data_IF_950019431155
#
_entry.id   IF_950019431155
#
_cell.length_a   1.000
_cell.length_b   1.000
_cell.length_c   1.000
_cell.angle_alpha   90.00
_cell.angle_beta   90.00
_cell.angle_gamma   90.00
#
_symmetry.space_group_name_H-M   'P 1'
#
loop_
_entity.id
_entity.type
_entity.pdbx_description
1 polymer ?
#
# COMPACT_ATOMS: atom_id res chain seq x y z
N UNK A 1 -0.57 -13.36 -21.39
CA UNK A 1 -0.23 -12.30 -21.60
C UNK A 1 -0.76 -11.53 -22.49
N UNK A 2 -1.37 -11.43 -23.89
CA UNK A 2 -1.68 -10.86 -24.53
C UNK A 2 -2.99 -10.42 -23.95
N UNK A 3 -4.01 -11.11 -23.54
CA UNK A 3 -5.34 -10.71 -22.91
C UNK A 3 -4.90 -9.98 -21.47
N UNK A 4 -4.08 -9.85 -20.76
CA UNK A 4 -3.46 -9.41 -19.44
C UNK A 4 -3.12 -7.77 -19.77
N UNK A 5 -2.97 -7.69 -21.12
CA UNK A 5 -1.99 -6.36 -21.35
C UNK A 5 -2.68 -5.43 -22.04
N UNK A 6 -3.73 -5.96 -22.29
CA UNK A 6 -4.92 -5.38 -23.32
C UNK A 6 -5.31 -3.50 -22.41
N UNK A 7 -4.53 -2.81 -23.14
CA UNK A 7 -4.75 -1.18 -22.55
C UNK A 7 -6.24 -0.97 -23.33
N UNK A 8 -6.91 -0.06 -22.38
CA UNK A 8 -8.34 0.83 -23.00
C UNK A 8 -7.63 2.31 -22.52
N UNK A 9 -8.38 2.86 -23.45
CA UNK A 9 -8.33 4.22 -23.90
C UNK A 9 -9.49 4.99 -23.14
N UNK A 10 -10.61 4.17 -22.48
CA UNK A 10 -11.91 4.70 -21.97
C UNK A 10 -12.04 4.34 -20.98
N UNK A 11 -12.65 5.35 -20.13
CA UNK A 11 -12.66 5.58 -18.25
C UNK A 11 -13.88 4.10 -18.63
N UNK A 12 -13.42 3.84 -17.15
CA UNK A 12 -14.76 2.86 -16.53
C UNK A 12 -14.02 1.12 -16.08
N UNK A 13 -14.64 0.22 -15.91
CA UNK A 13 -14.16 -1.02 -15.35
C UNK A 13 -14.53 -2.12 -16.68
N UNK A 14 -13.48 -2.69 -17.03
CA UNK A 14 -13.20 -3.68 -18.41
C UNK A 14 -13.29 -5.24 -18.16
N UNK A 15 -13.89 -5.79 -19.38
CA UNK A 15 -14.17 -7.13 -18.64
C UNK A 15 -12.71 -7.87 -19.33
N UNK A 16 -12.05 -7.71 -19.43
CA UNK A 16 -10.82 -8.05 -20.25
C UNK A 16 -9.23 -8.03 -19.40
N UNK A 17 -8.52 -8.76 -19.09
CA UNK A 17 -7.27 -8.48 -18.34
C UNK A 17 -7.05 -7.52 -17.26
N UNK A 18 -6.43 -6.69 -16.81
CA UNK A 18 -6.23 -5.91 -15.32
C UNK A 18 -6.88 -4.60 -15.07
N UNK A 19 -7.71 -4.52 -15.83
CA UNK A 19 -9.03 -3.44 -16.36
C UNK A 19 -10.02 -3.45 -15.44
N UNK A 20 -10.37 -4.33 -14.96
CA UNK A 20 -11.75 -4.26 -14.27
C UNK A 20 -11.43 -4.41 -12.55
N UNK A 21 -12.07 -5.11 -11.98
CA UNK A 21 -11.95 -4.85 -10.25
C UNK A 21 -10.00 -4.69 -9.99
N UNK A 22 -10.61 -3.41 -8.85
CA UNK A 22 -9.33 -2.92 -8.24
C UNK A 22 -8.56 -3.75 -7.46
N UNK A 23 -9.28 -4.25 -6.69
CA UNK A 23 -9.04 -5.12 -5.22
C UNK A 23 -8.02 -4.44 -4.47
N UNK A 24 -7.38 -5.70 -3.75
CA UNK A 24 -6.21 -4.41 -2.65
C UNK A 24 -5.30 -4.02 -3.63
N UNK A 25 -5.13 -2.62 -4.06
CA UNK A 25 -3.71 -2.41 -4.25
C UNK A 25 -3.59 -1.59 -3.58
N UNK A 26 -1.78 -1.53 -3.49
CA UNK A 26 -1.71 -0.50 -2.39
C UNK A 26 -2.23 -0.75 -1.07
N UNK A 27 -2.91 0.10 0.00
CA UNK A 27 -3.30 0.17 1.12
C UNK A 27 -4.43 -0.10 1.35
N UNK A 28 -5.20 -0.11 -0.02
CA UNK A 28 -6.43 -0.36 -0.56
C UNK A 28 -7.36 0.50 -0.01
N UNK A 29 -8.66 0.97 -0.25
CA UNK A 29 -9.16 1.92 -0.49
C UNK A 29 -9.44 1.80 0.61
N UNK A 30 -10.21 0.80 1.19
CA UNK A 30 -11.06 0.35 2.39
C UNK A 30 -10.19 1.32 3.48
N UNK A 31 -9.21 1.01 4.00
CA UNK A 31 -7.90 1.99 4.85
C UNK A 31 -8.47 3.51 4.98
N UNK A 32 -8.31 3.83 3.73
CA UNK A 32 -8.49 5.33 3.41
C UNK A 32 -9.85 5.81 3.71
N UNK A 33 -11.01 5.28 3.68
CA UNK A 33 -12.39 5.16 3.90
C UNK A 33 -12.29 5.07 5.11
N UNK A 34 -11.97 4.10 6.13
CA UNK A 34 -12.27 3.72 7.65
C UNK A 34 -10.88 5.31 8.44
N UNK A 35 -10.18 5.69 7.85
CA UNK A 35 -9.25 6.63 8.29
C UNK A 35 -10.27 7.98 8.14
N UNK A 36 -10.71 8.35 7.11
CA UNK A 36 -11.86 9.14 6.76
C UNK A 36 -12.89 9.40 7.80
N UNK A 37 -13.78 8.03 7.92
CA UNK A 37 -14.46 7.97 9.13
C UNK A 37 -14.12 8.33 10.64
N UNK A 38 -13.25 7.69 10.78
CA UNK A 38 -11.87 8.64 12.20
C UNK A 38 -12.31 9.68 12.73
N UNK A 39 -11.64 10.51 11.40
CA UNK A 39 -11.70 12.31 11.22
C UNK A 39 -12.97 12.73 11.11
N UNK A 40 -13.72 12.28 10.70
CA UNK A 40 -15.07 13.07 10.23
C UNK A 40 -16.36 12.86 10.91
N UNK A 41 -16.18 11.23 11.49
CA UNK A 41 -17.46 10.70 12.30
C UNK A 41 -18.90 10.37 11.28
N UNK A 42 -18.76 10.51 9.91
CA UNK A 42 -19.60 10.47 9.18
C UNK A 42 -19.40 8.71 8.63
N UNK A 43 -20.67 8.09 8.74
CA UNK A 43 -20.96 6.98 8.80
C UNK A 43 -21.07 6.18 7.27
N UNK A 44 -21.46 7.49 6.26
CA UNK A 44 -21.35 6.83 5.10
C UNK A 44 -19.58 6.47 4.71
N UNK A 45 -18.70 6.60 5.64
CA UNK A 45 -16.85 6.44 5.24
C UNK A 45 -17.39 5.07 5.99
N UNK A 46 -18.00 4.91 6.91
CA UNK A 46 -17.06 3.90 7.65
C UNK A 46 -18.11 2.15 6.88
N UNK A 47 -19.54 2.87 6.29
CA UNK A 47 -20.19 2.13 5.37
C UNK A 47 -19.38 1.66 3.69
N UNK A 48 -18.71 2.37 3.16
CA UNK A 48 -18.32 2.09 2.06
C UNK A 48 -17.01 1.30 2.80
N UNK A 49 -15.73 1.64 3.61
CA UNK A 49 -14.66 1.20 4.48
C UNK A 49 -15.06 -0.24 4.58
N UNK A 50 -16.10 -0.86 5.06
CA UNK A 50 -17.02 -2.00 5.80
C UNK A 50 -17.07 -2.77 4.83
N UNK A 51 -17.97 -2.49 3.84
CA UNK A 51 -18.42 -3.07 2.77
C UNK A 51 -17.61 -3.37 1.65
N UNK A 52 -16.17 -2.46 1.80
CA UNK A 52 -14.77 -3.43 0.86
C UNK A 52 -14.00 -3.85 1.80
N UNK A 53 -13.80 -3.92 3.15
CA UNK A 53 -13.25 -4.37 3.91
C UNK A 53 -13.53 -6.32 3.77
N UNK A 54 -15.24 -6.20 3.73
CA UNK A 54 -15.90 -7.56 3.79
C UNK A 54 -15.19 -8.31 2.07
N UNK A 55 -15.25 -7.29 1.22
CA UNK A 55 -14.92 -8.08 -0.05
C UNK A 55 -13.96 -8.39 -0.19
N UNK A 56 -12.92 -7.59 0.63
CA UNK A 56 -11.31 -7.89 0.40
C UNK A 56 -11.46 -9.36 0.88
N UNK A 57 -11.91 -9.39 2.14
CA UNK A 57 -11.69 -10.70 3.29
C UNK A 57 -12.31 -11.52 2.90
N UNK A 58 -13.37 -11.77 1.88
CA UNK A 58 -13.90 -12.82 1.68
C UNK A 58 -13.62 -13.36 0.00
N UNK A 59 -13.72 -12.59 -0.71
CA UNK A 59 -13.49 -12.73 -2.27
C UNK A 59 -12.16 -12.43 -3.00
N UNK A 60 -11.74 -11.31 -2.68
CA UNK A 60 -10.23 -11.38 -3.13
C UNK A 60 -8.85 -11.84 -2.46
N UNK A 61 -9.13 -12.42 -1.38
CA UNK A 61 -8.00 -13.07 -0.41
C UNK A 61 -8.62 -14.83 -0.44
N UNK A 62 -7.64 -15.00 -0.14
CA UNK A 62 -7.10 -16.74 -0.60
C UNK A 62 -7.64 -17.89 0.98
N UNK A 63 -8.76 -18.42 0.98
CA UNK A 63 -8.99 -18.97 2.03
C UNK A 63 -8.11 -20.80 2.00
N UNK A 64 -8.54 -20.79 1.03
CA UNK A 64 -8.04 -22.32 0.53
C UNK A 64 -7.32 -22.82 -0.86
N UNK A 65 -6.24 -23.10 -0.45
CA UNK A 65 -5.83 -23.81 -1.62
C UNK A 65 -6.29 -24.69 -2.43
N UNK A 66 -7.06 -24.08 -3.37
CA UNK A 66 -7.97 -25.31 -4.39
C UNK A 66 -7.06 -25.72 -5.13
N UNK A 67 -6.05 -25.12 -5.64
CA UNK A 67 -5.26 -25.92 -6.86
C UNK A 67 -4.23 -26.54 -6.04
N UNK A 68 -3.78 -27.09 -5.30
CA UNK A 68 -3.34 -28.18 -4.49
C UNK A 68 -4.09 -29.24 -3.77
N UNK A 69 -5.57 -29.23 -4.37
CA UNK A 69 -6.16 -29.92 -3.48
C UNK A 69 -7.37 -30.11 -4.37
N UNK A 70 -7.53 -29.88 -5.97
CA UNK A 70 -8.39 -30.47 -6.99
C UNK A 70 -7.49 -30.96 -7.98
N UNK A 71 -7.01 -32.48 -8.59
CA UNK A 71 -6.19 -32.88 -9.04
C UNK A 71 -6.03 -31.83 -11.20
N UNK A 72 -7.17 -31.65 -11.13
CA UNK A 72 -7.64 -30.86 -12.53
C UNK A 72 -7.11 -29.91 -12.64
N UNK A 73 -7.16 -29.12 -11.29
CA UNK A 73 -6.52 -27.83 -11.75
C UNK A 73 -4.98 -27.94 -10.98
N UNK A 74 -4.21 -28.69 -10.59
CA UNK A 74 -3.12 -29.29 -10.04
C UNK A 74 -2.05 -29.54 -11.22
N UNK A 75 -3.02 -30.07 -12.44
CA UNK A 75 -2.43 -30.62 -13.90
C UNK A 75 -2.28 -29.05 -14.71
N UNK A 76 -2.59 -28.32 -14.38
CA UNK A 76 -1.94 -26.82 -15.49
C UNK A 76 -2.08 -25.43 -14.85
N UNK A 77 -2.08 -25.53 -13.65
CA UNK A 77 -2.11 -24.27 -12.55
C UNK A 77 -0.66 -24.50 -11.08
N UNK A 78 -0.08 -23.54 -10.98
CA UNK A 78 0.90 -23.88 -9.98
C UNK A 78 0.11 -23.36 -8.43
N UNK A 79 0.14 -24.29 -7.42
CA UNK A 79 -0.32 -23.99 -6.11
C UNK A 79 0.07 -23.05 -5.62
N UNK A 80 1.04 -22.05 -6.23
CA UNK A 80 1.39 -20.72 -5.89
C UNK A 80 0.40 -19.57 -6.10
N UNK A 81 -0.39 -19.85 -6.91
CA UNK A 81 -1.76 -19.16 -7.01
C UNK A 81 -2.66 -18.85 -6.29
N UNK A 82 -2.87 -19.74 -5.14
CA UNK A 82 -3.69 -20.32 -4.59
C UNK A 82 -3.31 -20.64 -3.04
N UNK A 83 -2.21 -19.61 -2.80
CA UNK A 83 -1.73 -19.55 -0.95
C UNK A 83 -2.85 -19.12 -0.53
N UNK A 84 -3.12 -20.12 0.71
CA UNK A 84 -3.63 -18.95 1.93
C UNK A 84 -2.85 -17.58 2.57
N UNK A 85 -3.73 -16.92 2.14
CA UNK A 85 -3.79 -15.68 3.17
C UNK A 85 -3.16 -14.50 1.70
N UNK A 86 -2.71 -14.80 0.77
CA UNK A 86 -2.64 -14.27 -0.10
C UNK A 86 -4.20 -13.73 -1.02
N UNK A 87 -3.69 -12.49 -1.76
CA UNK A 87 -4.52 -11.71 -2.27
C UNK A 87 -4.46 -11.20 -3.81
N UNK A 88 -6.09 -11.66 -4.25
CA UNK A 88 -5.83 -11.40 -5.94
C UNK A 88 -5.60 -10.15 -6.53
N UNK A 89 -4.53 -9.71 -7.47
CA UNK A 89 -4.51 -8.64 -8.42
C UNK A 89 -5.52 -8.35 -8.94
N UNK A 90 -5.50 -6.94 -9.54
CA UNK A 90 -6.34 -6.87 -9.88
C UNK A 90 -6.59 -6.89 -11.65
N UNK A 91 -8.06 -7.55 -11.82
CA UNK A 91 -8.88 -8.01 -12.95
C UNK A 91 -9.88 -7.95 -13.36
N UNK A 92 -10.24 -8.37 -14.76
CA UNK A 92 -11.74 -8.90 -15.03
C UNK A 92 -12.43 -9.23 -14.02
N UNK A 93 -12.20 -10.64 -13.69
CA UNK A 93 -12.64 -11.43 -12.29
C UNK A 93 -11.90 -11.25 -11.34
N UNK A 94 -12.77 -11.23 -9.90
CA UNK A 94 -11.73 -11.28 -8.66
C UNK A 94 -10.59 -11.61 -8.60
N UNK A 95 -10.71 -13.16 -8.93
CA UNK A 95 -9.52 -14.02 -9.03
C UNK A 95 -8.68 -14.33 -10.10
N UNK A 96 -9.07 -13.86 -11.26
CA UNK A 96 -8.27 -13.81 -12.31
C UNK A 96 -6.58 -13.26 -12.91
N UNK A 97 -6.86 -12.65 -11.51
CA UNK A 97 -5.64 -11.76 -11.19
C UNK A 97 -4.39 -12.94 -10.41
N UNK A 98 -2.90 -12.61 -10.75
CA UNK A 98 -1.96 -13.19 -9.86
C UNK A 98 -1.85 -13.00 -8.27
N UNK A 99 -1.13 -13.72 -7.53
CA UNK A 99 -1.48 -13.57 -5.98
C UNK A 99 -0.51 -13.86 -5.51
N UNK A 100 0.66 -14.99 -6.47
CA UNK A 100 2.18 -15.82 -5.98
C UNK A 100 2.64 -14.61 -5.35
N UNK A 101 3.08 -13.43 -5.16
CA UNK A 101 3.50 -12.79 -3.98
C UNK A 101 2.83 -11.43 -3.26
N UNK A 102 3.50 -10.52 -2.37
CA UNK A 102 2.72 -10.18 -1.42
C UNK A 102 2.19 -8.58 -1.74
N UNK A 103 2.82 -7.97 -3.37
CA UNK A 103 2.53 -6.48 -3.71
C UNK A 103 1.26 -6.41 -3.80
N UNK A 104 0.33 -7.10 -3.57
CA UNK A 104 -1.13 -6.82 -3.14
C UNK A 104 -1.91 -7.05 -2.64
N UNK A 105 -1.33 -8.24 -1.33
CA UNK A 105 -1.54 -8.60 -0.51
C UNK A 105 -1.92 -7.58 0.99
N UNK A 106 -2.71 -6.83 1.14
CA UNK A 106 -1.96 -6.13 2.39
C UNK A 106 -3.53 -6.34 3.88
N UNK A 107 -2.68 -6.45 4.35
CA UNK A 107 -3.39 -6.63 5.70
C UNK A 107 -4.05 -5.35 6.82
N UNK A 108 -3.17 -3.97 6.23
CA UNK A 108 -3.74 -2.95 7.15
C UNK A 108 -5.04 -2.34 7.48
N UNK A 109 -5.55 -2.55 6.32
CA UNK A 109 -6.94 -1.94 6.30
C UNK A 109 -8.05 -2.85 6.95
N UNK A 110 -7.51 -4.39 7.01
CA UNK A 110 -8.61 -5.50 7.87
C UNK A 110 -8.26 -5.00 9.34
N UNK A 111 -7.11 -4.80 9.58
CA UNK A 111 -6.58 -4.93 10.86
C UNK A 111 -7.05 -3.32 11.37
N UNK A 112 -7.57 -2.05 10.62
CA UNK A 112 -8.44 -1.41 10.75
C UNK A 112 -9.59 -1.17 10.90
N UNK A 113 -10.16 -1.97 10.63
CA UNK A 113 -11.45 -2.10 10.78
C UNK A 113 -11.53 -3.49 12.30
N UNK A 114 -10.82 -4.17 11.93
CA UNK A 114 -10.65 -5.21 13.21
C UNK A 114 -10.76 -4.23 14.44
N UNK A 115 -9.87 -3.12 14.64
CA UNK A 115 -9.75 -2.20 16.03
C UNK A 115 -11.12 -1.34 15.47
N UNK A 116 -11.61 -0.89 15.02
CA UNK A 116 -12.96 -0.40 14.87
C UNK A 116 -14.02 -1.05 15.13
N UNK A 117 -14.39 -2.58 14.80
CA UNK A 117 -15.37 -3.23 14.83
C UNK A 117 -15.13 -4.08 15.97
N UNK A 118 -13.87 -5.03 16.06
CA UNK A 118 -13.92 -6.29 17.18
C UNK A 118 -14.56 -7.76 16.34
N UNK A 119 -14.68 -7.32 14.90
CA UNK A 119 -15.46 -8.42 13.94
C UNK A 119 -14.55 -9.82 13.68
N UNK A 120 -14.53 -10.77 14.57
CA UNK A 120 -13.43 -12.01 14.89
C UNK A 120 -13.29 -12.87 13.44
N UNK A 121 -14.06 -12.24 12.13
CA UNK A 121 -13.46 -12.14 11.10
C UNK A 121 -12.03 -12.27 10.17
N UNK A 122 -12.33 -10.47 10.52
CA UNK A 122 -11.22 -9.61 10.45
C UNK A 122 -9.94 -10.56 11.22
N UNK A 123 -9.77 -10.55 11.92
CA UNK A 123 -8.87 -11.28 12.97
C UNK A 123 -8.75 -12.43 12.52
N UNK A 124 -8.98 -13.32 12.15
CA UNK A 124 -8.84 -14.81 11.73
C UNK A 124 -8.63 -14.63 10.05
N UNK A 125 -8.91 -13.32 9.12
CA UNK A 125 -8.26 -13.39 7.76
C UNK A 125 -6.69 -12.65 8.26
N UNK A 126 -6.60 -11.43 8.81
CA UNK A 126 -5.36 -11.10 9.55
C UNK A 126 -4.46 -12.09 9.68
N UNK A 127 -4.52 -13.14 10.38
CA UNK A 127 -3.65 -14.05 10.59
C UNK A 127 -3.37 -15.21 9.34
N UNK A 128 -4.59 -15.58 8.68
CA UNK A 128 -4.16 -16.01 7.47
C UNK A 128 -3.08 -15.33 6.42
N UNK A 129 -3.20 -13.94 6.22
CA UNK A 129 -2.15 -13.15 5.70
C UNK A 129 -0.78 -12.98 6.12
N UNK A 130 -1.03 -12.62 7.71
CA UNK A 130 0.39 -13.04 8.68
C UNK A 130 0.94 -14.10 8.29
N UNK A 131 0.60 -15.45 8.10
CA UNK A 131 1.33 -16.69 7.56
C UNK A 131 1.53 -16.92 6.43
N UNK A 132 1.31 -15.92 5.72
CA UNK A 132 1.03 -15.68 4.14
C UNK A 132 2.74 -14.61 3.77
N UNK A 133 2.80 -13.73 4.51
CA UNK A 133 3.80 -12.97 4.95
C UNK A 133 5.39 -13.78 5.42
N UNK A 134 4.85 -14.42 6.67
CA UNK A 134 6.02 -15.23 7.15
C UNK A 134 6.66 -16.30 6.08
N UNK A 135 5.41 -16.53 4.88
CA UNK A 135 5.91 -17.48 4.11
C UNK A 135 7.14 -16.83 2.70
N UNK A 136 7.57 -15.53 2.88
CA UNK A 136 8.39 -15.09 2.13
C UNK A 136 7.82 -14.96 0.86
N UNK A 137 6.78 -15.15 0.53
CA UNK A 137 6.63 -15.03 -1.20
C UNK A 137 6.98 -13.93 -1.77
N UNK A 138 7.97 -13.29 -2.04
CA UNK A 138 8.54 -11.67 -2.44
C UNK A 138 8.69 -11.64 -4.10
N UNK A 139 8.61 -13.19 -4.45
CA UNK A 139 9.13 -13.07 -6.16
C UNK A 139 8.24 -13.50 -6.62
N UNK A 140 8.55 -13.45 -8.20
CA UNK A 140 7.29 -13.89 -9.14
C UNK A 140 7.47 -15.03 -9.29
N UNK A 141 6.47 -15.52 -9.71
CA UNK A 141 6.86 -17.57 -10.04
C UNK A 141 7.04 -17.50 -11.37
N UNK A 142 8.70 -18.30 -11.12
CA UNK A 142 9.43 -18.80 -12.13
C UNK A 142 10.47 -17.43 -12.54
N UNK A 143 10.50 -16.52 -11.48
CA UNK A 143 11.68 -15.37 -11.51
C UNK A 143 11.87 -15.48 -10.00
N UNK A 144 12.60 -16.04 -9.19
CA UNK A 144 13.27 -15.74 -7.87
C UNK A 144 14.60 -15.14 -7.69
N UNK A 145 14.64 -14.25 -9.44
CA UNK A 145 15.79 -12.74 -9.17
C UNK A 145 14.95 -12.00 -9.00
N UNK A 146 13.37 -11.88 -9.09
CA UNK A 146 12.39 -10.70 -9.17
C UNK A 146 11.77 -10.30 -8.35
N UNK A 147 12.36 -9.32 -7.23
CA UNK A 147 11.42 -9.14 -5.75
C UNK A 147 11.03 -7.59 -6.09
N UNK A 148 10.12 -7.08 -6.50
CA UNK A 148 9.37 -5.96 -6.57
C UNK A 148 9.64 -4.95 -5.32
N UNK A 149 10.32 -3.86 -5.09
CA UNK A 149 10.43 -2.79 -4.09
C UNK A 149 9.14 -3.32 -3.21
N UNK A 150 7.98 -2.95 -3.83
CA UNK A 150 6.68 -2.83 -3.51
C UNK A 150 6.38 -3.87 -2.46
N UNK A 151 6.33 -5.14 -3.08
CA UNK A 151 6.52 -6.84 -2.19
C UNK A 151 6.92 -6.32 -1.16
N UNK A 152 8.12 -6.17 -0.85
CA UNK A 152 8.94 -6.30 0.27
C UNK A 152 8.13 -4.94 0.87
N UNK A 153 8.19 -4.12 1.12
CA UNK A 153 7.31 -2.90 1.80
C UNK A 153 5.92 -2.89 1.88
N UNK A 154 5.39 -3.88 1.54
CA UNK A 154 4.01 -4.54 1.80
C UNK A 154 4.07 -5.54 3.00
N UNK A 155 5.02 -6.53 3.06
CA UNK A 155 5.51 -7.12 3.80
C UNK A 155 6.07 -6.45 5.22
N UNK A 156 6.96 -5.94 5.11
CA UNK A 156 7.20 -5.17 6.21
C UNK A 156 6.00 -4.26 6.72
N UNK A 157 5.60 -3.59 6.13
CA UNK A 157 4.24 -2.54 6.41
C UNK A 157 3.11 -4.04 7.35
N UNK A 158 2.64 -4.96 6.88
CA UNK A 158 1.81 -6.10 7.25
C UNK A 158 2.79 -6.73 9.07
N UNK A 159 4.12 -6.92 8.68
CA UNK A 159 4.92 -7.33 9.37
C UNK A 159 4.35 -6.58 11.17
N UNK A 160 5.02 -5.42 10.54
CA UNK A 160 4.51 -4.37 11.78
C UNK A 160 3.49 -4.44 12.62
N UNK A 161 2.31 -4.39 11.85
CA UNK A 161 0.81 -4.44 12.02
C UNK A 161 0.58 -5.62 12.61
N UNK A 162 1.05 -6.49 12.06
CA UNK A 162 1.00 -8.15 12.93
C UNK A 162 1.53 -8.49 14.08
N UNK A 163 2.46 -7.27 13.94
CA UNK A 163 3.55 -7.53 15.52
C UNK A 163 2.93 -6.97 16.28
N UNK A 164 2.02 -5.54 16.02
CA UNK A 164 1.20 -4.82 17.35
C UNK A 164 -0.10 -5.63 17.87
N UNK A 165 -0.62 -6.54 16.92
CA UNK A 165 -1.54 -7.58 17.15
C UNK A 165 -1.38 -8.22 17.79
N UNK A 166 -0.31 -8.95 17.61
CA UNK A 166 -0.13 -10.56 18.13
C UNK A 166 0.79 -10.87 18.89
N UNK A 167 2.18 -9.33 19.40
CA UNK A 167 3.39 -9.54 19.94
C UNK A 167 4.26 -10.83 19.43
N UNK A 168 3.94 -11.07 18.34
CA UNK A 168 4.66 -12.68 17.93
C UNK A 168 5.75 -11.99 17.05
N UNK A 169 7.11 -12.26 18.02
CA UNK A 169 8.35 -11.76 17.72
C UNK A 169 8.47 -12.65 16.18
N UNK A 170 7.94 -13.09 15.93
CA UNK A 170 8.53 -13.53 14.34
C UNK A 170 7.96 -12.53 13.22
N UNK A 171 7.12 -11.88 13.56
CA UNK A 171 6.69 -10.55 12.60
C UNK A 171 8.08 -9.64 13.09
N UNK A 172 7.89 -9.00 14.43
CA UNK A 172 9.31 -8.01 14.09
C UNK A 172 10.13 -8.97 13.69
N UNK A 173 10.90 -9.69 14.08
CA UNK A 173 12.45 -9.89 12.59
C UNK A 173 12.23 -9.78 11.34
N UNK A 174 10.40 -10.09 11.08
CA UNK A 174 10.74 -10.27 9.20
C UNK A 174 10.68 -8.64 8.88
N UNK A 175 9.73 -7.54 9.91
CA UNK A 175 9.98 -6.45 9.68
C UNK A 175 11.65 -5.89 9.76
N UNK A 176 12.20 -6.14 10.70
CA UNK A 176 13.87 -5.66 10.33
C UNK A 176 14.44 -6.25 9.37
N UNK A 177 14.43 -7.61 9.06
CA UNK A 177 14.69 -7.96 8.07
C UNK A 177 14.37 -7.14 6.69
N UNK A 178 13.24 -7.03 6.50
CA UNK A 178 12.75 -5.93 5.33
C UNK A 178 13.14 -4.77 5.30
N UNK A 179 12.75 -4.07 6.55
CA UNK A 179 13.48 -2.76 6.64
C UNK A 179 15.15 -2.34 6.49
N UNK A 180 15.72 -3.54 6.84
CA UNK A 180 17.25 -3.64 6.54
C UNK A 180 17.56 -3.47 4.79
N UNK A 181 16.89 -4.39 4.33
CA UNK A 181 17.11 -4.73 3.12
C UNK A 181 16.56 -3.35 2.34
N UNK A 182 15.76 -2.69 2.47
CA UNK A 182 15.13 -1.19 2.03
C UNK A 182 16.03 -0.53 2.31
N UNK A 183 16.57 0.22 3.47
CA UNK A 183 17.72 0.91 3.99
C UNK A 183 18.84 0.53 3.10
N UNK A 184 19.63 -0.66 3.00
CA UNK A 184 20.96 -1.00 1.75
C UNK A 184 20.21 -0.89 0.87
N UNK A 185 18.92 -0.71 -0.02
CA UNK A 185 18.60 -0.50 -1.20
C UNK A 185 18.46 0.91 -1.51
N UNK A 186 18.55 1.66 -0.58
CA UNK A 186 18.48 3.14 -0.58
C UNK A 186 19.94 3.58 -2.08
N UNK A 187 19.53 4.79 -2.83
CA UNK A 187 20.85 5.04 -3.63
C UNK A 187 20.88 6.82 -2.78
N UNK A 188 22.17 6.98 -3.52
CA UNK A 188 22.94 7.73 -2.75
C UNK A 188 22.14 9.38 -2.98
N UNK A 189 21.05 9.22 -3.71
CA UNK A 189 20.13 10.47 -3.78
C UNK A 189 18.84 10.32 -3.18
N UNK A 190 18.87 9.22 -1.93
CA UNK A 190 17.66 8.76 -1.41
C UNK A 190 16.87 8.23 -1.89
N UNK A 191 16.75 7.90 -3.38
CA UNK A 191 15.88 7.48 -4.24
C UNK A 191 15.91 5.52 -4.11
N UNK A 192 14.82 5.03 -5.12
CA UNK A 192 15.49 3.43 -4.64
C UNK A 192 14.59 3.07 -5.83
N UNK A 193 15.25 1.81 -6.76
CA UNK A 193 14.99 1.68 -7.78
C UNK A 193 14.13 0.40 -7.33
N UNK A 194 13.35 -0.27 -9.07
CA UNK A 194 12.20 -0.85 -8.79
C UNK A 194 12.10 -2.47 -7.97
N UNK A 195 13.43 -2.53 -8.35
CA UNK A 195 13.54 -4.70 -8.07
C UNK A 195 14.74 -5.08 -7.07
N UNK A 196 14.32 -5.72 -6.16
CA UNK A 196 15.60 -6.71 -5.63
C UNK A 196 15.88 -8.15 -5.85
N UNK A 197 16.54 -8.23 -6.09
CA UNK A 197 17.35 -9.76 -6.89
C UNK A 197 18.16 -10.11 -5.95
N UNK A 198 16.88 -11.53 -4.87
CA UNK A 198 17.24 -12.46 -3.60
C UNK A 198 18.44 -12.93 -3.93
N UNK A 199 18.82 -13.66 -5.09
CA UNK A 199 20.02 -14.37 -5.88
C UNK A 199 21.45 -13.73 -5.92
N UNK A 200 20.96 -12.41 -6.00
CA UNK A 200 22.51 -11.80 -6.72
C UNK A 200 22.95 -11.06 -5.01
N UNK A 201 21.57 -10.47 -4.45
CA UNK A 201 21.90 -9.72 -3.08
C UNK A 201 21.67 -8.40 -3.70
N UNK A 202 21.16 -8.21 -5.30
CA UNK A 202 21.31 -6.20 -5.75
C UNK A 202 20.39 -6.12 -6.28
N UNK A 203 20.25 -4.70 -6.23
CA UNK A 203 19.19 -3.84 -6.49
C UNK A 203 19.49 -3.28 -7.76
N UNK A 204 18.36 -3.43 -8.64
CA UNK A 204 18.61 -3.26 -9.80
C UNK A 204 16.57 -2.57 -10.66
N UNK A 205 16.89 -2.29 -12.06
CA UNK A 205 15.89 -1.47 -12.66
C UNK A 205 15.91 0.22 -12.50
N UNK A 206 14.69 0.74 -12.86
CA UNK A 206 14.62 1.96 -13.01
C UNK A 206 14.25 2.63 -11.45
N UNK A 207 14.53 3.69 -11.15
CA UNK A 207 13.61 4.27 -9.88
C UNK A 207 12.16 4.44 -10.29
N UNK A 208 11.66 4.20 -8.88
CA UNK A 208 10.04 3.98 -9.09
C UNK A 208 9.62 4.29 -7.60
N UNK A 209 9.11 5.94 -8.00
CA UNK A 209 8.73 7.44 -7.10
C UNK A 209 7.48 6.35 -7.02
N UNK A 210 6.44 5.96 -7.53
CA UNK A 210 5.03 5.80 -7.06
C UNK A 210 5.55 4.23 -6.05
N UNK A 211 6.18 3.64 -5.99
CA UNK A 211 6.25 2.29 -4.82
C UNK A 211 7.50 2.99 -3.72
N UNK A 212 8.19 4.24 -3.79
CA UNK A 212 8.38 5.25 -2.89
C UNK A 212 7.05 6.03 -2.31
N UNK A 213 6.47 6.37 -2.54
CA UNK A 213 5.38 7.29 -2.08
C UNK A 213 4.56 6.50 -1.86
N UNK A 214 4.04 4.78 -2.35
CA UNK A 214 2.79 4.29 -1.83
C UNK A 214 2.97 3.42 -0.91
N UNK A 215 4.08 2.79 -0.89
CA UNK A 215 4.60 1.60 -0.40
C UNK A 215 6.45 1.79 0.41
N UNK A 216 6.96 1.94 0.33
CA UNK A 216 8.48 1.65 0.91
C UNK A 216 8.26 3.21 2.03
N UNK A 217 7.84 4.75 1.46
CA UNK A 217 8.00 5.21 2.48
C UNK A 217 7.08 5.36 4.36
N UNK A 218 5.65 4.39 3.55
CA UNK A 218 4.70 4.03 4.54
C UNK A 218 5.11 3.53 5.33
N UNK A 219 5.68 2.02 4.46
CA UNK A 219 6.58 1.26 5.26
C UNK A 219 7.16 0.98 6.41
N UNK A 220 8.33 1.99 5.94
CA UNK A 220 8.99 2.90 6.70
C UNK A 220 8.99 3.30 8.02
N UNK A 221 7.65 4.47 7.75
CA UNK A 221 7.53 5.03 8.67
C UNK A 221 6.47 4.20 9.53
N UNK A 222 5.76 3.27 9.56
CA UNK A 222 5.27 2.52 10.58
C UNK A 222 6.41 1.99 11.43
N UNK A 223 7.33 1.15 10.61
CA UNK A 223 8.56 0.38 11.20
C UNK A 223 9.33 1.58 12.27
N UNK A 224 9.71 2.76 11.96
CA UNK A 224 10.52 3.90 12.68
C UNK A 224 9.12 4.28 14.01
N UNK A 225 8.20 4.17 13.42
CA UNK A 225 7.26 4.65 14.76
C UNK A 225 6.81 3.30 15.84
N UNK A 226 7.32 2.33 15.57
CA UNK A 226 7.51 1.26 16.12
C UNK A 226 9.01 0.70 17.10
N UNK A 227 10.10 1.08 16.38
CA UNK A 227 11.46 1.17 17.03
C UNK A 227 12.15 2.39 17.50
N UNK A 228 11.60 3.34 16.54
CA UNK A 228 12.70 4.47 16.57
C UNK A 228 14.02 4.79 16.63
N UNK A 229 14.34 4.08 15.94
CA UNK A 229 16.21 3.70 14.38
C UNK A 229 16.29 4.88 13.68
N UNK A 230 17.08 5.68 14.26
CA UNK A 230 17.64 6.53 13.40
C UNK A 230 18.30 6.75 12.40
N UNK A 231 18.67 5.10 11.70
CA UNK A 231 18.90 4.56 10.47
C UNK A 231 17.66 5.23 9.20
N UNK A 232 16.88 4.35 9.96
CA UNK A 232 15.18 4.05 9.31
C UNK A 232 14.75 5.62 9.30
N UNK A 233 14.53 7.12 10.09
CA UNK A 233 14.00 8.12 10.26
C UNK A 233 15.41 8.94 8.95
N UNK A 234 16.46 8.54 8.82
CA UNK A 234 17.68 9.21 8.08
C UNK A 234 17.05 9.01 6.70
N UNK A 235 16.34 7.17 6.19
CA UNK A 235 16.17 6.76 5.04
C UNK A 235 15.28 7.56 4.75
N UNK A 236 14.32 7.79 5.59
CA UNK A 236 12.54 8.59 5.19
C UNK A 236 12.65 10.02 4.46
N UNK A 237 13.71 10.76 5.95
CA UNK A 237 14.00 12.05 5.47
C UNK A 237 14.54 12.33 3.89
N UNK A 238 15.73 11.45 3.64
CA UNK A 238 15.92 11.67 2.07
C UNK A 238 15.21 10.88 0.81
N UNK A 239 14.21 9.79 1.47
CA UNK A 239 13.64 9.39 0.22
C UNK A 239 12.35 10.44 0.42
N UNK A 240 12.06 11.45 1.17
CA UNK A 240 10.95 12.36 1.11
C UNK A 240 11.36 13.39 0.47
N UNK A 241 12.82 13.79 0.56
CA UNK A 241 13.87 14.83 0.34
C UNK A 241 13.79 14.42 -1.87
N UNK A 242 13.76 13.35 -1.83
CA UNK A 242 14.14 13.06 -3.35
C UNK A 242 12.40 13.15 -3.91
N UNK A 243 11.38 12.57 -3.96
CA UNK A 243 10.54 12.69 -4.00
C UNK A 243 9.94 14.20 -4.16
N UNK A 244 10.27 14.95 -2.93
CA UNK A 244 10.06 17.06 -3.45
C UNK A 244 10.82 17.06 -4.51
N UNK A 245 12.10 16.53 -5.24
CA UNK A 245 12.39 17.45 -5.88
C UNK A 245 12.15 16.73 -7.31
N UNK A 246 11.38 15.52 -7.41
CA UNK A 246 11.51 14.35 -8.79
C UNK A 246 10.17 13.86 -9.20
N UNK A 247 8.71 14.58 -7.73
CA UNK A 247 8.03 14.15 -8.32
C UNK A 247 6.54 15.31 -7.85
N UNK A 248 6.01 15.83 -9.07
CA UNK A 248 4.94 16.79 -8.91
C UNK A 248 3.71 16.44 -8.19
N UNK A 249 2.92 15.18 -8.37
CA UNK A 249 1.89 14.98 -8.63
C UNK A 249 1.28 13.98 -7.62
N UNK A 250 2.15 13.14 -7.09
CA UNK A 250 1.69 11.97 -6.35
C UNK A 250 1.53 12.67 -4.53
N UNK A 251 0.75 12.03 -3.93
CA UNK A 251 0.24 12.19 -2.45
C UNK A 251 0.80 11.53 -1.70
N UNK A 252 2.07 11.96 -1.39
CA UNK A 252 2.86 11.12 -0.18
C UNK A 252 2.75 12.35 1.16
N UNK A 253 1.75 12.78 1.29
CA UNK A 253 1.42 13.82 2.49
C UNK A 253 1.75 13.13 3.72
N UNK A 254 2.20 11.40 3.76
CA UNK A 254 2.22 10.90 5.23
C UNK A 254 3.50 11.13 5.04
N UNK A 255 4.59 11.27 4.17
CA UNK A 255 6.04 11.07 4.22
C UNK A 255 6.55 12.38 4.42
N UNK A 256 5.58 13.57 3.77
CA UNK A 256 5.79 15.19 4.31
C UNK A 256 5.51 15.71 5.43
N UNK A 257 4.64 14.88 6.29
CA UNK A 257 4.15 15.35 7.29
C UNK A 257 5.10 14.78 8.54
N UNK A 258 5.76 13.45 8.00
CA UNK A 258 6.61 12.63 9.11
C UNK A 258 8.15 13.87 9.19
N UNK A 259 8.44 13.57 7.72
CA UNK A 259 9.73 14.28 6.98
C UNK A 259 9.95 15.60 8.45
N UNK A 260 8.81 16.23 8.48
CA UNK A 260 8.33 18.03 9.23
C UNK A 260 8.52 17.48 10.48
N UNK A 261 7.99 16.57 11.05
CA UNK A 261 8.26 15.62 12.85
C UNK A 261 9.75 15.22 12.85
N UNK A 262 10.30 15.07 11.98
CA UNK A 262 11.42 14.14 12.07
C UNK A 262 12.96 15.35 12.33
N UNK A 263 12.81 16.38 12.03
CA UNK A 263 13.41 17.38 11.15
C UNK A 263 12.96 18.52 11.88
N UNK A 264 11.65 19.44 12.03
CA UNK A 264 10.95 20.51 12.30
C UNK A 264 11.37 21.37 10.89
N UNK A 265 11.96 21.06 9.91
CA UNK A 265 12.12 22.06 8.14
C UNK A 265 10.75 22.12 7.69
N UNK A 266 10.22 23.70 7.70
CA UNK A 266 9.29 24.16 7.31
C UNK A 266 9.02 23.06 5.82
N UNK A 267 9.91 23.18 5.19
CA UNK A 267 9.78 22.90 3.76
C UNK A 267 8.81 21.93 3.49
N UNK A 268 8.95 20.86 4.43
CA UNK A 268 8.16 19.37 4.10
C UNK A 268 6.74 19.96 4.53
N UNK A 269 6.26 20.60 5.45
CA UNK A 269 4.85 21.77 5.28
C UNK A 269 4.38 22.19 3.98
N UNK A 270 5.47 23.26 3.61
CA UNK A 270 5.24 24.13 2.57
C UNK A 270 5.04 23.51 1.11
N UNK A 271 5.54 22.19 0.51
CA UNK A 271 5.44 21.40 0.51
C UNK A 271 4.23 20.53 0.14
N UNK A 272 3.91 20.47 1.13
CA UNK A 272 2.40 19.51 1.14
C UNK A 272 1.36 20.51 0.92
N UNK A 273 1.04 22.17 1.32
CA UNK A 273 0.28 23.34 1.13
C UNK A 273 0.76 23.15 -0.54
N UNK A 274 1.46 23.04 -0.48
CA UNK A 274 1.64 23.38 -2.30
C UNK A 274 0.66 22.14 -3.02
N UNK A 275 0.91 20.94 -2.76
CA UNK A 275 0.62 20.25 -3.43
C UNK A 275 -0.79 19.49 -3.08
N UNK A 276 -1.41 20.46 -2.00
CA UNK A 276 -2.79 19.89 -1.53
C UNK A 276 -3.62 20.97 -2.24
N UNK A 277 -2.70 22.19 -2.56
CA UNK A 277 -3.67 22.93 -3.32
C UNK A 277 -3.79 23.01 -4.71
N UNK A 278 -2.48 22.56 -5.53
CA UNK A 278 -2.77 21.95 -6.70
C UNK A 278 -3.44 20.87 -7.19
N UNK A 279 -3.49 19.76 -6.43
CA UNK A 279 -5.04 18.60 -6.19
C UNK A 279 -6.22 19.27 -5.80
N UNK A 280 -6.58 20.22 -4.95
CA UNK A 280 -8.02 20.55 -4.50
C UNK A 280 -8.26 21.90 -6.40
N UNK A 281 -7.06 22.05 -6.82
CA UNK A 281 -7.65 22.95 -8.36
C UNK A 281 -8.05 21.62 -9.25
N UNK A 282 -7.48 20.67 -9.45
CA UNK A 282 -7.32 19.34 -10.39
C UNK A 282 -8.62 18.90 -10.33
N UNK A 283 -9.61 19.32 -8.79
CA UNK A 283 -10.75 18.48 -9.12
C UNK A 283 -11.70 18.95 -9.47
N UNK A 284 -12.43 17.94 -10.41
CA UNK A 284 -13.32 17.95 -10.99
C UNK A 284 -14.86 18.09 -10.19
N UNK A 285 -15.56 19.42 -10.52
CA UNK A 285 -16.28 20.59 -10.11
C UNK A 285 -17.55 20.60 -10.92
N UNK A 286 -17.30 19.18 -12.02
CA UNK A 286 -18.73 19.20 -12.61
C UNK A 286 -20.23 18.75 -12.21
N UNK A 287 -21.52 18.41 -12.41
CA UNK A 287 -22.72 18.05 -11.67
C UNK A 287 -22.12 16.55 -12.53
N UNK A 288 -21.39 16.22 -12.91
CA UNK A 288 -21.42 14.38 -13.38
C UNK A 288 -20.98 13.46 -12.05
N UNK A 289 -21.95 12.92 -11.76
CA UNK A 289 -21.91 12.13 -10.44
C UNK A 289 -21.05 10.77 -10.47
N UNK A 290 -20.42 10.64 -11.50
CA UNK A 290 -19.61 9.73 -12.19
C UNK A 290 -18.07 10.21 -11.61
N UNK A 291 -17.88 11.73 -11.94
CA UNK A 291 -17.00 12.42 -12.02
C UNK A 291 -16.69 13.33 -10.99
N UNK A 292 -17.69 13.92 -10.31
CA UNK A 292 -17.80 14.95 -9.61
C UNK A 292 -16.51 14.57 -8.42
N UNK A 293 -15.72 15.23 -7.91
CA UNK A 293 -14.98 15.13 -7.18
C UNK A 293 -13.42 14.82 -6.92
N UNK A 294 -13.53 13.95 -8.00
CA UNK A 294 -12.01 13.20 -8.95
C UNK A 294 -11.15 14.18 -8.96
N UNK A 295 -9.49 14.06 -8.31
CA UNK A 295 -8.47 14.70 -8.21
C UNK A 295 -7.33 14.55 -9.27
N UNK A 296 -7.20 12.75 -9.76
CA UNK A 296 -6.61 12.58 -10.34
C UNK A 296 -6.84 11.68 -11.73
N UNK A 297 -6.95 12.27 -13.36
CA UNK A 297 -7.47 10.69 -14.16
C UNK A 297 -6.06 9.95 -14.20
N UNK A 298 -6.62 8.73 -13.44
CA UNK A 298 -5.92 7.58 -14.45
C UNK A 298 -7.16 7.63 -15.20
N UNK A 299 -6.92 7.18 -16.50
CA UNK A 299 -7.68 6.51 -17.53
C UNK A 299 -8.61 5.47 -16.73
N UNK A 300 -8.10 4.73 -16.15
CA UNK A 300 -8.41 3.19 -15.56
C UNK A 300 -8.68 2.99 -13.89
N UNK A 301 -8.13 3.86 -13.07
CA UNK A 301 -8.02 3.51 -11.93
C UNK A 301 -7.88 5.15 -11.07
N UNK A 302 -9.41 5.44 -10.18
CA UNK A 302 -8.59 6.45 -9.63
C UNK A 302 -7.98 6.09 -8.57
N UNK A 303 -6.52 6.51 -7.97
CA UNK A 303 -5.85 6.44 -7.18
C UNK A 303 -6.49 7.19 -5.73
N UNK A 304 -7.64 6.85 -5.84
CA UNK A 304 -8.18 7.48 -4.26
C UNK A 304 -7.78 6.99 -3.25
N UNK A 305 -7.25 5.79 -3.33
CA UNK A 305 -6.66 5.16 -2.04
C UNK A 305 -5.25 5.87 -1.47
N UNK A 306 -4.58 6.27 -1.79
CA UNK A 306 -3.18 7.16 -1.49
C UNK A 306 -3.81 8.78 -1.09
N UNK A 307 -4.96 9.33 -1.97
CA UNK A 307 -5.17 10.74 -1.13
C UNK A 307 -6.09 10.56 0.32
N UNK A 308 -6.81 9.52 0.35
CA UNK A 308 -7.31 8.99 1.39
C UNK A 308 -6.85 8.62 2.43
N UNK A 309 -5.99 7.92 2.70
CA UNK A 309 -5.27 7.54 3.58
C UNK A 309 -3.97 8.61 4.04
N UNK A 310 -3.51 9.52 2.89
CA UNK A 310 -1.94 10.25 3.11
C UNK A 310 -2.12 11.68 3.66
N UNK A 311 -3.60 12.26 3.28
CA UNK A 311 -3.61 13.73 3.41
C UNK A 311 -4.53 13.29 4.81
N UNK A 312 -4.73 12.73 5.66
CA UNK A 312 -4.83 12.87 7.26
C UNK A 312 -3.68 13.13 7.61
N UNK A 313 -2.14 12.56 7.71
CA UNK A 313 -1.10 13.09 7.93
C UNK A 313 -0.78 14.30 8.06
N UNK A 314 -1.43 14.82 6.75
CA UNK A 314 -0.48 16.57 6.48
C UNK A 314 -1.28 17.79 7.43
N UNK A 315 -2.87 17.48 7.76
CA UNK A 315 -3.79 17.73 8.88
C UNK A 315 -3.27 18.14 9.70
N UNK A 316 -2.87 16.63 10.68
CA UNK A 316 -2.44 16.65 11.54
C UNK A 316 -1.03 17.28 11.93
N UNK A 317 -0.27 17.04 11.08
CA UNK A 317 0.94 18.25 10.97
C UNK A 317 0.93 19.30 11.08
N UNK A 318 -0.15 19.98 9.96
CA UNK A 318 -0.51 21.27 10.05
C UNK A 318 -0.58 22.01 11.35
N UNK A 319 -1.74 20.89 12.17
CA UNK A 319 -2.51 21.41 13.53
C UNK A 319 -1.01 21.61 14.32
N UNK A 320 -0.44 20.63 14.79
CA UNK A 320 0.67 20.42 15.21
C UNK A 320 1.99 21.33 15.25
N UNK A 321 2.10 22.17 14.23
CA UNK A 321 3.03 23.28 13.22
C UNK A 321 2.27 24.61 14.41
N UNK A 322 0.88 24.36 14.13
CA UNK A 322 0.79 25.67 14.70
C UNK A 322 0.23 26.05 16.00
N UNK A 323 0.56 24.96 16.76
CA UNK A 323 0.78 24.62 18.63
C UNK A 323 2.02 25.19 18.90
N UNK A 324 2.79 24.53 18.19
CA UNK A 324 4.22 24.94 18.14
C UNK A 324 5.07 26.23 17.70
N UNK A 325 4.33 26.87 17.25
CA UNK A 325 4.12 28.06 16.84
C UNK A 325 3.77 29.39 18.09
N UNK A 326 2.93 29.02 18.61
CA UNK A 326 2.21 29.65 20.14
C UNK A 326 2.40 29.37 21.61
N UNK A 327 3.76 28.62 21.75
CA UNK A 327 4.57 27.96 22.73
C UNK A 327 5.89 28.94 23.04
#
# INVERSE_FOLDING_TARGET
KEAYDKSYDTWGWHPEGRWGWFNCEAAGTHTGALLQYLRTGKWTYFQFGEDLTRHIMDVDTVHYNTVARDPRLAAVMDDEYSRVGSMHRHNADHWGGRNEEASHTSVVGILLYYYLTGDPRAHDVALEVGDFFLGEHITYSGHPDIAPQRTLANVLWGDVWLYELTHDERYLRGAAKWAARLIAGQQQDGSWVETYDPLSNAWTGEVSSSYMAYYTLPALIAYHRLTNESAVAAAIVNGTRYLMAHEEFYPFFDALAYGWELTGEAQFLDEGQARLARLIEKQDRSGDPDRQGIISEKITYGRVSPFLYSIPWLFDALEGAQDDDRR
#
